data_IF_263918686625
#
_entry.id   IF_263918686625
#
_cell.length_a   1.000
_cell.length_b   1.000
_cell.length_c   1.000
_cell.angle_alpha   90.00
_cell.angle_beta   90.00
_cell.angle_gamma   90.00
#
_symmetry.space_group_name_H-M   'P 1'
#
loop_
_entity.id
_entity.type
_entity.pdbx_description
1 polymer ?
#
# COMPACT_ATOMS: atom_id res chain seq x y z
N UNK A 1 16.26 -23.99 2.49
CA UNK A 1 15.58 -22.66 1.69
C UNK A 1 15.39 -22.21 0.41
N UNK A 2 14.95 -22.37 0.02
CA UNK A 2 15.38 -21.58 -1.45
C UNK A 2 15.18 -19.69 -1.54
N UNK A 3 15.62 -18.98 -1.79
CA UNK A 3 15.30 -17.41 -1.87
C UNK A 3 14.52 -17.77 -3.11
N UNK A 4 13.14 -17.32 -3.48
CA UNK A 4 12.45 -17.34 -4.71
C UNK A 4 12.24 -15.63 -4.97
N UNK A 5 12.91 -15.68 -6.33
CA UNK A 5 13.02 -13.68 -6.59
C UNK A 5 12.26 -13.82 -7.50
N UNK A 6 11.42 -12.84 -7.78
CA UNK A 6 10.40 -12.22 -8.35
C UNK A 6 10.73 -11.12 -9.42
N UNK A 7 10.30 -11.24 -10.56
CA UNK A 7 10.02 -9.58 -11.28
C UNK A 7 9.31 -8.63 -10.44
N UNK A 8 9.92 -7.43 -10.58
CA UNK A 8 9.10 -6.08 -9.87
C UNK A 8 7.72 -5.90 -10.50
N UNK A 9 7.80 -6.06 -12.21
CA UNK A 9 7.09 -5.37 -13.43
C UNK A 9 5.73 -6.45 -13.25
N UNK A 10 5.89 -8.14 -13.45
CA UNK A 10 5.03 -8.57 -14.16
C UNK A 10 5.29 -10.20 -13.03
N UNK A 11 5.36 -9.86 -11.88
CA UNK A 11 5.90 -10.74 -10.41
C UNK A 11 5.70 -12.30 -10.94
N UNK A 12 6.41 -12.46 -12.01
CA UNK A 12 7.00 -13.92 -12.43
C UNK A 12 7.82 -14.41 -11.53
N UNK A 13 8.25 -15.79 -10.95
CA UNK A 13 9.43 -16.29 -10.45
C UNK A 13 10.77 -16.02 -11.29
N UNK A 14 11.66 -15.65 -10.62
CA UNK A 14 12.71 -15.65 -12.04
C UNK A 14 14.30 -16.21 -11.23
N UNK A 15 14.79 -16.53 -11.75
CA UNK A 15 15.78 -17.45 -11.65
C UNK A 15 17.49 -16.53 -11.56
N UNK A 16 17.69 -15.65 -10.93
CA UNK A 16 18.80 -14.58 -10.65
C UNK A 16 19.07 -14.14 -12.20
N UNK A 17 18.47 -14.30 -12.74
CA UNK A 17 18.11 -14.09 -14.51
C UNK A 17 17.89 -11.99 -14.33
N UNK A 18 19.29 -11.48 -15.31
CA UNK A 18 19.44 -9.83 -15.32
C UNK A 18 17.96 -9.71 -16.03
N UNK A 19 17.44 -9.92 -17.37
CA UNK A 19 16.42 -9.85 -17.61
C UNK A 19 15.13 -10.88 -17.82
N UNK A 20 14.04 -10.27 -17.00
CA UNK A 20 12.85 -11.03 -17.07
C UNK A 20 12.85 -12.11 -18.59
N UNK A 21 12.64 -13.18 -18.17
CA UNK A 21 12.26 -14.13 -19.15
C UNK A 21 10.80 -14.02 -19.84
N UNK A 22 9.86 -13.54 -18.56
CA UNK A 22 8.53 -13.24 -19.40
C UNK A 22 8.17 -12.15 -19.82
N UNK A 23 8.74 -10.95 -19.26
CA UNK A 23 7.96 -9.50 -20.01
C UNK A 23 8.93 -8.31 -20.63
N UNK A 24 10.74 -9.47 -20.18
CA UNK A 24 11.77 -8.67 -21.06
C UNK A 24 12.49 -6.95 -20.25
N UNK A 25 11.67 -7.23 -19.06
CA UNK A 25 12.03 -6.20 -17.66
C UNK A 25 13.16 -6.09 -17.38
N UNK A 26 14.20 -5.35 -17.50
CA UNK A 26 15.56 -5.05 -16.82
C UNK A 26 15.70 -5.25 -15.41
N UNK A 27 16.22 -5.82 -14.89
CA UNK A 27 16.11 -6.26 -13.14
C UNK A 27 17.15 -5.52 -12.42
N UNK A 28 18.36 -4.71 -13.67
CA UNK A 28 19.19 -4.23 -12.69
C UNK A 28 18.29 -2.62 -12.66
N UNK A 29 17.64 -2.20 -13.66
CA UNK A 29 16.59 -1.02 -13.22
C UNK A 29 16.52 -0.84 -11.90
N UNK A 30 15.87 -1.62 -11.30
CA UNK A 30 15.06 -1.38 -9.92
C UNK A 30 15.93 -1.24 -8.68
N UNK A 31 17.20 -1.76 -9.27
CA UNK A 31 18.01 -1.48 -8.06
C UNK A 31 18.47 -0.39 -7.23
N UNK A 32 18.08 0.68 -8.52
CA UNK A 32 18.32 2.37 -8.88
C UNK A 32 16.93 2.52 -8.52
N UNK A 33 15.70 2.35 -8.29
CA UNK A 33 15.09 2.95 -7.63
C UNK A 33 14.69 3.42 -6.38
N UNK A 34 14.04 4.36 -5.88
CA UNK A 34 14.07 4.90 -4.38
C UNK A 34 13.43 3.62 -3.48
N UNK A 35 13.77 4.21 -2.83
CA UNK A 35 13.34 3.44 -1.73
C UNK A 35 11.37 2.91 -1.25
N UNK A 36 10.97 4.41 -1.74
CA UNK A 36 9.79 4.31 -1.57
C UNK A 36 8.79 3.87 -3.03
N UNK A 37 9.56 4.16 -4.04
CA UNK A 37 9.04 2.89 -5.40
C UNK A 37 9.10 1.63 -5.19
N UNK A 38 10.16 1.17 -4.37
CA UNK A 38 10.28 -0.56 -4.14
C UNK A 38 8.94 -0.87 -3.07
N UNK A 39 8.52 0.43 -1.96
CA UNK A 39 7.28 -0.24 -1.79
C UNK A 39 6.21 -0.11 -2.09
N UNK A 40 5.80 0.65 -2.69
CA UNK A 40 4.84 0.85 -3.88
C UNK A 40 4.58 0.11 -4.89
N UNK A 41 5.65 -0.50 -5.58
CA UNK A 41 5.90 -1.80 -6.23
C UNK A 41 5.38 -3.04 -5.11
N UNK A 42 6.14 -2.96 -4.24
CA UNK A 42 5.89 -4.58 -3.27
C UNK A 42 4.48 -4.73 -3.03
N UNK A 43 3.77 -3.72 -3.17
CA UNK A 43 2.10 -3.59 -2.60
C UNK A 43 1.65 -4.60 -3.60
N UNK A 44 1.95 -5.02 -4.75
CA UNK A 44 1.13 -6.21 -5.67
C UNK A 44 1.87 -6.95 -5.57
N UNK A 45 2.82 -7.03 -4.50
CA UNK A 45 3.78 -8.59 -5.04
C UNK A 45 3.01 -10.18 -4.07
N UNK A 46 3.27 -10.68 -4.85
CA UNK A 46 2.68 -12.55 -4.59
C UNK A 46 2.66 -12.93 -2.94
N UNK A 47 3.49 -12.86 -2.61
CA UNK A 47 3.94 -13.00 -1.32
C UNK A 47 2.67 -12.39 -0.18
N UNK A 48 2.10 -13.04 0.62
CA UNK A 48 0.87 -12.14 1.27
C UNK A 48 1.46 -11.30 2.36
N UNK A 49 2.02 -11.58 3.11
CA UNK A 49 2.94 -10.72 3.60
C UNK A 49 3.39 -9.76 3.28
N UNK A 50 4.28 -9.95 2.21
CA UNK A 50 4.88 -8.44 1.71
C UNK A 50 3.70 -7.20 1.79
N UNK A 51 2.75 -6.99 0.65
CA UNK A 51 1.83 -5.87 0.58
C UNK A 51 1.72 -5.54 1.98
N UNK A 52 0.95 -6.28 2.67
CA UNK A 52 0.29 -5.98 4.40
C UNK A 52 2.21 -4.87 5.31
N UNK A 53 3.17 -5.16 4.60
CA UNK A 53 4.17 -4.53 5.17
C UNK A 53 4.37 -3.41 4.53
N UNK A 54 4.62 -3.41 2.91
CA UNK A 54 4.83 -2.19 2.31
C UNK A 54 3.68 -1.32 2.75
N UNK A 55 2.47 -1.54 2.68
CA UNK A 55 0.85 -0.49 3.19
C UNK A 55 1.75 -0.12 4.43
N UNK A 56 1.83 -0.85 5.31
CA UNK A 56 2.39 -0.09 6.73
C UNK A 56 3.59 0.55 6.62
N UNK A 57 4.27 0.55 6.06
CA UNK A 57 5.48 1.36 5.97
C UNK A 57 5.02 2.25 5.07
N UNK A 58 4.46 2.77 4.31
CA UNK A 58 3.88 3.45 3.61
C UNK A 58 3.68 4.86 4.15
N UNK A 59 2.33 4.27 4.92
CA UNK A 59 1.62 4.71 6.09
C UNK A 59 2.60 5.16 7.12
N UNK A 60 3.59 4.94 7.62
CA UNK A 60 4.62 4.96 9.01
C UNK A 60 5.50 6.55 8.00
N UNK A 61 5.65 6.31 6.71
CA UNK A 61 6.72 7.25 6.05
C UNK A 61 6.45 8.44 5.32
N UNK A 62 4.67 8.43 5.61
CA UNK A 62 4.11 9.19 5.12
C UNK A 62 3.65 9.68 3.90
N UNK A 63 3.51 8.69 2.81
CA UNK A 63 4.05 8.44 1.54
C UNK A 63 2.57 9.03 0.95
N UNK A 64 3.08 10.09 0.15
CA UNK A 64 1.40 11.01 -0.31
C UNK A 64 1.64 10.21 -1.88
N UNK A 65 2.92 9.79 -2.05
CA UNK A 65 3.15 9.10 -3.68
C UNK A 65 1.92 8.04 -3.20
N UNK A 66 2.24 6.75 -2.37
CA UNK A 66 1.26 6.14 -2.13
C UNK A 66 -0.40 6.02 -2.01
N UNK A 67 -0.94 7.28 -2.39
CA UNK A 67 -2.11 7.28 -1.40
C UNK A 67 -2.99 6.45 -2.57
N UNK A 68 -3.21 6.87 -3.64
CA UNK A 68 -3.58 6.05 -5.23
C UNK A 68 -3.37 4.54 -5.02
N UNK A 69 -2.35 3.99 -5.35
CA UNK A 69 -1.93 2.65 -5.07
C UNK A 69 -2.57 2.06 -3.20
N UNK A 70 -2.45 2.79 -2.71
CA UNK A 70 -3.24 1.74 -1.05
C UNK A 70 -4.49 1.69 -1.42
N UNK A 71 -5.55 2.75 -2.18
CA UNK A 71 -6.90 3.27 -2.62
C UNK A 71 -7.29 1.76 -3.41
N UNK A 72 -6.52 2.25 -3.99
CA UNK A 72 -7.08 0.97 -5.43
C UNK A 72 -6.48 -0.85 -4.89
N UNK A 73 -5.79 -0.85 -3.50
CA UNK A 73 -5.33 -1.68 -2.77
C UNK A 73 -7.00 -2.27 -2.40
N UNK A 74 -6.93 -1.05 -1.07
CA UNK A 74 -8.19 -1.17 0.00
C UNK A 74 -9.64 -1.57 -0.85
N UNK A 75 -9.57 -1.18 -1.93
CA UNK A 75 -11.46 -1.53 -2.85
C UNK A 75 -11.50 -2.52 -4.13
N UNK A 76 -10.06 -3.11 -4.09
CA UNK A 76 -9.88 -4.56 -5.09
C UNK A 76 -9.73 -5.55 -4.10
N UNK A 77 -8.78 -5.63 -2.79
CA UNK A 77 -8.33 -6.91 -2.28
C UNK A 77 -9.74 -7.32 -1.35
N UNK A 78 -8.99 -8.86 -1.41
CA UNK A 78 -10.48 -9.66 -0.81
C UNK A 78 -9.44 -10.39 0.49
N UNK A 79 -8.44 -10.06 0.95
CA UNK A 79 -7.38 -9.79 2.49
C UNK A 79 -7.83 -9.16 3.16
N UNK A 80 -8.42 -9.39 4.74
CA UNK A 80 -8.56 -8.47 5.22
C UNK A 80 -7.54 -7.92 6.09
N UNK A 81 -6.80 -8.44 6.46
CA UNK A 81 -5.27 -7.61 6.96
C UNK A 81 -5.12 -6.74 6.09
N UNK A 82 -5.00 -7.08 4.53
CA UNK A 82 -4.13 -5.86 3.58
C UNK A 82 -5.29 -5.35 3.35
N UNK A 83 -6.45 -5.48 3.45
CA UNK A 83 -7.21 -4.01 3.40
C UNK A 83 -7.03 -2.93 4.41
N UNK A 84 -7.02 -3.36 5.42
CA UNK A 84 -6.86 -2.91 6.99
C UNK A 84 -5.77 -1.68 7.17
N UNK A 85 -4.76 -3.22 6.64
CA UNK A 85 -3.13 -2.18 6.31
C UNK A 85 -3.46 -0.49 5.51
N UNK A 86 -4.13 -1.04 4.49
CA UNK A 86 -4.01 -0.16 3.31
C UNK A 86 -5.01 1.03 4.34
N UNK A 87 -6.00 0.68 4.73
CA UNK A 87 -7.15 1.86 5.34
C UNK A 87 -6.43 2.62 6.06
N UNK A 88 -5.96 1.98 7.58
CA UNK A 88 -4.68 2.51 8.42
C UNK A 88 -3.96 3.17 7.80
N UNK A 89 -2.74 3.20 6.44
CA UNK A 89 -1.96 3.86 6.13
C UNK A 89 -2.54 4.78 5.44
N UNK A 90 -3.66 4.67 4.80
CA UNK A 90 -4.67 6.24 4.26
C UNK A 90 -4.28 7.12 5.61
N UNK A 91 -4.98 6.31 6.28
CA UNK A 91 -4.88 7.17 7.91
C UNK A 91 -4.10 8.20 8.24
N UNK A 92 -2.85 7.48 8.28
CA UNK A 92 -1.76 7.68 8.73
C UNK A 92 -1.13 8.93 7.69
N UNK A 93 -0.85 8.65 6.49
CA UNK A 93 -0.72 9.54 5.18
C UNK A 93 -1.40 11.09 5.67
N UNK A 94 -2.59 10.33 5.70
CA UNK A 94 -4.06 11.56 6.07
C UNK A 94 -3.99 12.76 4.38
N UNK A 95 -3.83 12.13 3.41
CA UNK A 95 -4.05 12.96 2.25
C UNK A 95 -5.23 13.04 1.88
N UNK A 96 -5.79 14.14 1.63
CA UNK A 96 -7.30 14.42 1.43
C UNK A 96 -8.09 14.09 0.49
N UNK A 97 -7.18 13.08 -0.66
CA UNK A 97 -7.40 12.03 -1.43
C UNK A 97 -8.15 10.69 -0.74
N UNK A 98 -7.65 10.56 0.39
CA UNK A 98 -8.42 9.02 0.80
C UNK A 98 -9.46 9.15 1.78
N UNK A 99 -9.83 10.67 1.33
CA UNK A 99 -11.27 10.77 2.29
C UNK A 99 -12.43 10.21 1.82
N UNK A 100 -13.08 9.76 0.61
CA UNK A 100 -13.56 9.25 -0.15
C UNK A 100 -13.99 8.19 0.33
N UNK A 101 -12.69 7.00 0.09
CA UNK A 101 -12.52 5.68 0.74
C UNK A 101 -12.97 5.30 2.00
N UNK A 102 -12.17 6.68 2.73
CA UNK A 102 -12.51 6.35 4.49
C UNK A 102 -13.79 6.46 4.57
N UNK A 103 -14.41 7.45 4.11
CA UNK A 103 -15.93 7.48 4.82
C UNK A 103 -16.91 6.36 3.97
N UNK A 104 -16.30 5.41 2.84
CA UNK A 104 -16.78 4.43 2.55
C UNK A 104 -16.88 3.03 2.94
N UNK A 105 -15.81 2.91 3.85
CA UNK A 105 -15.00 2.46 4.77
C UNK A 105 -15.85 2.22 6.37
N UNK A 106 -15.71 3.45 6.63
CA UNK A 106 -16.49 3.68 7.82
C UNK A 106 -17.74 3.07 7.64
N UNK A 107 -18.51 3.17 6.69
CA UNK A 107 -19.57 2.44 6.85
C UNK A 107 -20.27 1.18 6.77
N UNK A 108 -19.66 0.71 5.33
CA UNK A 108 -19.98 -0.46 4.75
C UNK A 108 -18.43 -1.62 5.17
N UNK A 109 -17.58 -1.10 5.52
CA UNK A 109 -16.21 -2.10 5.69
C UNK A 109 -16.43 -2.83 6.61
N UNK A 110 -15.47 -4.45 6.63
CA UNK A 110 -15.54 -5.45 8.11
C UNK A 110 -15.31 -4.43 8.96
N UNK A 111 -15.70 -5.54 9.94
CA UNK A 111 -15.82 -4.61 11.68
C UNK A 111 -13.76 -4.13 11.52
N UNK A 112 -12.89 -4.68 11.40
CA UNK A 112 -11.90 -4.27 11.52
C UNK A 112 -11.35 -2.87 10.66
N UNK A 113 -11.68 -2.71 9.19
CA UNK A 113 -11.41 -2.30 8.38
C UNK A 113 -12.36 -1.20 8.57
N UNK A 114 -13.71 -1.02 9.10
CA UNK A 114 -14.55 0.05 9.56
C UNK A 114 -13.83 0.77 10.90
N UNK A 115 -13.31 -0.05 11.96
CA UNK A 115 -12.67 0.31 13.16
C UNK A 115 -11.62 1.36 12.76
N UNK A 116 -10.60 0.78 11.76
CA UNK A 116 -9.51 1.75 11.17
C UNK A 116 -10.33 2.98 10.66
N UNK A 117 -10.60 2.74 9.46
CA UNK A 117 -11.59 3.92 8.71
C UNK A 117 -12.15 4.94 9.90
N UNK A 118 -12.73 4.75 10.51
CA UNK A 118 -13.27 5.58 11.68
C UNK A 118 -11.59 6.53 12.77
N UNK A 119 -11.44 5.38 12.53
CA UNK A 119 -9.96 6.54 13.38
C UNK A 119 -9.14 7.33 12.67
N UNK A 120 -9.02 6.62 11.17
CA UNK A 120 -8.37 7.48 10.49
C UNK A 120 -9.31 9.54 10.18
N UNK A 121 -10.34 9.04 9.72
CA UNK A 121 -11.52 9.94 9.35
C UNK A 121 -11.62 10.89 11.01
N UNK A 122 -11.22 10.79 12.46
CA UNK A 122 -10.88 11.08 13.13
C UNK A 122 -9.93 11.82 13.26
N UNK A 123 -8.95 11.63 13.24
CA UNK A 123 -7.54 12.38 12.58
C UNK A 123 -7.57 12.92 12.12
N UNK A 124 -8.21 12.93 10.82
CA UNK A 124 -8.55 14.48 9.67
C UNK A 124 -9.08 15.18 10.32
N UNK A 125 -9.81 15.10 11.51
CA UNK A 125 -10.66 16.18 11.90
C UNK A 125 -10.10 17.12 12.92
N UNK A 126 -9.22 16.28 13.85
CA UNK A 126 -8.63 16.65 14.43
C UNK A 126 -7.39 17.88 13.95
N UNK A 127 -6.86 17.32 12.70
CA UNK A 127 -5.95 17.64 12.08
C UNK A 127 -6.32 19.21 11.38
N UNK A 128 -7.70 19.23 11.12
CA UNK A 128 -8.32 20.53 10.00
C UNK A 128 -8.60 21.11 11.44
N UNK A 129 -8.76 20.84 12.59
CA UNK A 129 -9.15 21.39 13.70
C UNK A 129 -8.10 22.24 14.40
N UNK A 130 -6.63 21.96 13.98
CA UNK A 130 -5.83 22.38 14.97
C UNK A 130 -5.00 23.40 13.64
N UNK A 131 -5.33 23.21 12.37
CA UNK A 131 -5.05 23.97 11.41
C UNK A 131 -5.44 25.67 11.20
N UNK A 132 -6.91 25.37 12.45
CA UNK A 132 -7.54 26.68 12.71
C UNK A 132 -7.38 27.57 12.78
N UNK A 133 -6.68 27.03 14.49
CA UNK A 133 -5.94 27.97 15.64
C UNK A 133 -4.98 28.40 15.38
#
# INVERSE_FOLDING_TARGET
MSLTYFCPSCWSEVETEIICPKCGQDLHEFSGRSYEEKLISALRHPEPTVPVRAATILGEIGSRAAVEPLIEIATSTKDLYLQEAAVEALGRIGDVRALACLEDFSREGAVRVRAAAKRALAAFKDRQDASKR
#
